data_IF_439720164633
#
_entry.id   IF_439720164633
#
_cell.length_a   1.000
_cell.length_b   1.000
_cell.length_c   1.000
_cell.angle_alpha   90.00
_cell.angle_beta   90.00
_cell.angle_gamma   90.00
#
_symmetry.space_group_name_H-M   'P 1'
#
loop_
_entity.id
_entity.type
_entity.pdbx_description
1 polymer ?
#
# COMPACT_ATOMS: atom_id res chain seq x y z
N UNK A 1 -2.32 1.88 21.26
CA UNK A 1 -0.95 2.52 21.12
C UNK A 1 -1.45 2.82 19.28
N UNK A 2 -1.06 4.02 18.86
CA UNK A 2 -1.08 4.20 17.30
C UNK A 2 0.39 4.09 16.66
N UNK A 3 0.46 2.96 15.62
CA UNK A 3 1.52 2.32 15.12
C UNK A 3 1.41 2.06 13.60
N UNK A 4 2.84 2.77 13.50
CA UNK A 4 2.31 2.83 11.88
C UNK A 4 4.33 2.33 11.32
N UNK A 5 4.25 1.47 9.88
CA UNK A 5 5.46 1.43 9.24
C UNK A 5 5.58 2.14 7.83
N UNK A 6 6.89 2.57 7.45
CA UNK A 6 6.81 2.91 6.38
C UNK A 6 7.72 2.51 5.41
N UNK A 7 7.68 2.28 4.12
CA UNK A 7 8.65 1.72 3.53
C UNK A 7 9.38 2.56 2.41
N UNK A 8 10.86 2.23 3.38
CA UNK A 8 12.21 3.21 2.67
C UNK A 8 12.99 1.83 1.92
N UNK A 9 13.13 0.89 2.12
CA UNK A 9 14.18 0.49 1.57
C UNK A 9 14.03 0.51 -0.18
N UNK A 10 13.46 0.70 -0.59
CA UNK A 10 12.90 1.08 -2.29
C UNK A 10 14.77 1.83 -2.60
N UNK A 11 14.88 0.94 -3.81
CA UNK A 11 16.37 1.37 -4.71
C UNK A 11 16.12 2.87 -5.51
N UNK A 12 15.18 3.21 -6.03
CA UNK A 12 14.54 4.60 -6.46
C UNK A 12 15.00 4.54 -7.60
N UNK A 13 16.07 3.54 -8.29
CA UNK A 13 16.25 3.72 -9.82
C UNK A 13 15.93 4.64 -10.94
N UNK A 14 14.30 4.45 -10.90
CA UNK A 14 13.70 5.65 -11.83
C UNK A 14 13.99 6.96 -11.36
N UNK A 15 14.35 7.63 -10.43
CA UNK A 15 14.78 8.75 -9.89
C UNK A 15 16.37 8.94 -9.74
N UNK A 16 17.26 7.99 -10.90
CA UNK A 16 18.75 8.55 -11.14
C UNK A 16 18.58 10.03 -11.73
N UNK A 17 19.86 10.76 -11.62
CA UNK A 17 20.82 10.29 -10.71
C UNK A 17 20.69 10.52 -9.51
N UNK A 18 19.65 11.28 -9.13
CA UNK A 18 19.73 11.88 -7.55
C UNK A 18 19.52 10.56 -6.69
N UNK A 19 19.22 9.37 -6.59
CA UNK A 19 19.24 8.30 -6.12
C UNK A 19 20.86 7.62 -6.18
N UNK A 20 21.66 8.36 -7.24
CA UNK A 20 22.79 7.40 -6.79
C UNK A 20 23.69 7.95 -5.86
N UNK A 21 23.42 9.16 -5.15
CA UNK A 21 24.13 9.24 -3.91
C UNK A 21 23.09 9.62 -2.56
N UNK A 22 22.15 9.26 -2.53
CA UNK A 22 21.13 9.52 -1.34
C UNK A 22 20.28 8.50 -1.62
N UNK A 23 19.18 7.58 -0.54
CA UNK A 23 18.21 6.81 -0.42
C UNK A 23 16.80 7.88 -1.21
N UNK A 24 16.04 6.96 -1.69
CA UNK A 24 14.88 8.07 -2.57
C UNK A 24 14.02 8.34 -0.86
N UNK A 25 14.23 7.95 0.11
CA UNK A 25 13.50 8.45 0.95
C UNK A 25 13.67 9.73 1.75
N UNK A 26 14.99 10.32 1.62
CA UNK A 26 15.61 11.16 1.88
C UNK A 26 15.59 12.32 0.03
N UNK A 27 15.08 12.13 -0.92
CA UNK A 27 14.68 12.72 -1.66
C UNK A 27 13.78 13.92 -1.20
N UNK A 28 14.16 15.70 -1.54
CA UNK A 28 13.60 16.82 -1.36
C UNK A 28 12.20 16.71 -1.84
N UNK A 29 10.99 17.40 -1.42
CA UNK A 29 9.68 17.52 -2.85
C UNK A 29 9.50 18.71 -1.33
N UNK A 30 9.07 20.07 -1.96
CA UNK A 30 9.06 21.13 -1.65
C UNK A 30 10.13 21.47 -0.51
N UNK A 31 11.48 21.58 -0.42
CA UNK A 31 12.10 21.39 0.36
C UNK A 31 12.90 20.59 1.45
N UNK A 32 11.51 19.71 1.79
CA UNK A 32 11.97 18.83 2.64
C UNK A 32 11.42 16.98 1.80
N UNK A 33 12.53 16.03 2.94
CA UNK A 33 12.58 15.00 2.62
C UNK A 33 11.18 14.32 2.30
N UNK A 34 10.89 13.29 1.42
CA UNK A 34 9.79 12.59 1.31
C UNK A 34 9.60 12.02 2.83
N UNK A 35 10.30 11.24 3.38
CA UNK A 35 10.65 10.32 4.80
C UNK A 35 9.63 11.93 5.45
N UNK A 36 10.28 12.56 5.79
CA UNK A 36 9.68 13.84 6.91
C UNK A 36 8.29 14.16 6.46
N UNK A 37 7.96 14.20 5.47
CA UNK A 37 6.36 14.56 4.96
C UNK A 37 5.46 13.05 5.55
N UNK A 38 5.61 12.02 5.24
CA UNK A 38 4.95 11.03 6.07
C UNK A 38 5.02 10.78 7.35
N UNK A 39 6.43 10.83 8.25
CA UNK A 39 6.00 10.92 9.47
C UNK A 39 5.64 11.87 10.26
N UNK A 40 5.79 13.47 9.96
CA UNK A 40 5.24 14.55 10.48
C UNK A 40 3.47 14.56 10.34
N UNK A 41 2.74 13.92 9.13
CA UNK A 41 1.54 13.54 8.97
C UNK A 41 1.16 12.41 9.87
N UNK A 42 1.71 11.54 10.15
CA UNK A 42 1.59 10.49 11.21
C UNK A 42 1.29 10.93 12.81
N UNK A 43 2.82 11.84 12.94
CA UNK A 43 2.64 12.25 14.27
C UNK A 43 1.73 13.17 14.47
N UNK A 44 0.75 13.89 13.58
CA UNK A 44 0.08 15.07 13.70
C UNK A 44 -1.40 14.27 13.94
N UNK A 45 -1.63 13.20 13.65
CA UNK A 45 -3.12 12.55 14.12
C UNK A 45 -2.69 11.35 15.24
N UNK A 46 -1.51 11.18 16.20
CA UNK A 46 -1.36 10.91 17.41
C UNK A 46 -0.59 9.08 16.87
N UNK A 47 0.51 9.40 15.97
CA UNK A 47 1.07 7.83 15.63
C UNK A 47 2.45 7.81 16.58
N UNK A 48 2.61 7.13 17.48
CA UNK A 48 3.24 7.38 18.20
C UNK A 48 4.81 6.30 18.40
N UNK A 49 4.87 5.13 17.53
CA UNK A 49 5.35 4.21 17.35
C UNK A 49 5.79 4.36 15.72
N UNK A 50 6.98 4.53 15.22
CA UNK A 50 6.69 4.05 13.50
C UNK A 50 8.08 3.45 13.20
N UNK A 51 7.77 2.33 12.47
CA UNK A 51 8.92 1.37 11.90
C UNK A 51 9.57 1.66 10.57
N UNK A 52 10.55 2.40 10.41
CA UNK A 52 11.35 2.55 8.78
C UNK A 52 11.92 1.61 8.66
N UNK A 53 11.64 0.82 7.38
CA UNK A 53 12.62 -0.34 6.87
C UNK A 53 13.62 0.05 6.03
N UNK A 54 14.99 0.26 6.33
CA UNK A 54 16.04 0.44 5.34
C UNK A 54 16.36 -0.25 4.71
N UNK A 55 17.17 -0.31 3.57
CA UNK A 55 18.62 -0.88 2.72
C UNK A 55 19.01 -0.37 2.23
N UNK A 56 19.18 0.11 0.83
CA UNK A 56 20.49 1.18 0.33
C UNK A 56 20.98 2.16 0.87
N UNK A 57 21.80 3.06 1.36
CA UNK A 57 21.97 4.10 1.99
C UNK A 57 21.92 4.22 3.24
N UNK A 58 21.38 2.96 3.67
CA UNK A 58 20.41 3.05 4.98
C UNK A 58 21.05 3.58 6.51
N UNK A 59 22.90 4.21 6.37
CA UNK A 59 22.99 5.20 7.38
C UNK A 59 22.10 6.50 6.96
N UNK A 60 22.49 6.33 6.27
CA UNK A 60 21.74 7.81 5.73
C UNK A 60 20.48 7.92 6.27
N UNK A 61 19.68 7.75 5.96
CA UNK A 61 18.30 7.56 6.61
C UNK A 61 18.41 7.59 8.46
N UNK A 62 19.26 6.30 8.63
CA UNK A 62 19.37 6.51 10.44
C UNK A 62 19.79 8.25 10.62
N UNK A 63 21.19 8.39 10.17
CA UNK A 63 21.57 9.67 10.78
C UNK A 63 20.73 10.60 10.59
N UNK A 64 19.64 10.88 9.48
CA UNK A 64 18.85 12.00 9.18
C UNK A 64 17.51 11.25 10.77
N UNK A 65 17.56 10.60 10.81
CA UNK A 65 16.42 10.43 12.08
C UNK A 65 16.89 11.05 12.91
N UNK A 66 18.20 10.88 13.54
CA UNK A 66 19.05 11.10 15.03
C UNK A 66 19.37 12.19 14.57
N UNK A 67 19.35 13.38 13.64
CA UNK A 67 18.96 14.77 13.44
C UNK A 67 18.13 15.14 13.87
N UNK A 68 17.75 14.89 13.56
CA UNK A 68 15.92 15.06 13.99
C UNK A 68 15.19 14.71 15.24
N UNK A 69 16.27 13.95 16.32
CA UNK A 69 15.66 13.50 17.59
C UNK A 69 14.36 12.69 17.01
N UNK A 70 14.57 11.83 16.16
CA UNK A 70 13.64 11.09 15.68
C UNK A 70 12.14 11.67 15.74
N UNK A 71 11.89 12.76 15.76
CA UNK A 71 10.87 13.68 15.55
C UNK A 71 9.64 13.55 17.18
N UNK A 72 10.77 12.97 18.36
CA UNK A 72 10.12 12.94 19.49
C UNK A 72 8.88 11.51 19.30
N UNK A 73 9.02 10.94 18.78
CA UNK A 73 8.57 9.54 18.33
C UNK A 73 9.71 8.12 18.60
N UNK A 74 9.42 7.26 18.90
CA UNK A 74 9.70 5.86 18.83
C UNK A 74 9.47 5.26 17.92
N UNK A 75 11.02 5.81 16.83
CA UNK A 75 11.15 5.78 15.49
C UNK A 75 12.15 4.32 15.50
N UNK A 76 11.61 3.19 15.37
CA UNK A 76 12.67 1.74 15.21
C UNK A 76 13.29 1.43 13.88
N UNK A 77 14.25 1.26 13.61
CA UNK A 77 14.58 0.59 12.23
C UNK A 77 14.59 -0.61 12.15
N UNK A 78 13.81 -1.23 11.09
CA UNK A 78 13.82 -2.66 10.74
C UNK A 78 15.04 -3.05 9.06
N UNK A 79 16.21 -3.11 9.21
CA UNK A 79 17.20 -3.38 8.56
C UNK A 79 17.15 -3.95 7.69
N UNK A 80 17.17 -3.85 6.45
CA UNK A 80 17.37 -4.99 5.08
C UNK A 80 18.57 -4.93 4.38
N UNK A 81 19.38 -4.46 5.03
CA UNK A 81 20.68 -3.91 4.25
C UNK A 81 21.38 -5.98 3.66
N UNK A 82 20.95 -6.44 4.15
CA UNK A 82 21.89 -7.94 4.08
C UNK A 82 20.70 -8.46 2.40
N UNK A 83 19.73 -8.06 2.77
CA UNK A 83 18.92 -8.50 0.93
C UNK A 83 17.50 -7.14 1.10
N UNK A 84 17.07 -6.65 0.11
CA UNK A 84 15.86 -6.18 -0.04
C UNK A 84 15.02 -7.59 -0.11
N UNK A 85 13.66 -7.50 0.70
CA UNK A 85 12.92 -8.47 1.48
C UNK A 85 11.71 -8.51 0.42
N UNK A 86 11.25 -7.01 -0.48
CA UNK A 86 9.85 -6.72 -1.19
C UNK A 86 8.81 -6.57 0.14
N UNK A 87 7.63 -6.18 -0.11
CA UNK A 87 7.15 -5.49 0.77
C UNK A 87 6.00 -6.41 1.63
N UNK A 88 5.93 -7.80 1.35
CA UNK A 88 5.52 -8.98 2.79
C UNK A 88 6.72 -9.13 3.37
N UNK A 89 7.65 -9.36 2.93
CA UNK A 89 8.84 -9.92 3.70
C UNK A 89 9.30 -8.59 4.76
N UNK A 90 9.68 -7.37 4.33
CA UNK A 90 9.61 -5.86 5.17
C UNK A 90 9.20 -6.26 6.54
N UNK A 91 7.34 -6.18 6.22
CA UNK A 91 6.69 -6.36 7.33
C UNK A 91 6.98 -8.08 8.23
N UNK A 92 7.00 -8.97 7.42
CA UNK A 92 7.85 -10.18 8.23
C UNK A 92 9.01 -9.94 8.88
N UNK A 93 9.73 -9.21 8.90
CA UNK A 93 11.14 -8.70 9.61
C UNK A 93 10.90 -7.98 10.68
N UNK A 94 9.74 -7.15 10.42
CA UNK A 94 9.79 -6.02 11.25
C UNK A 94 8.58 -6.37 12.41
N UNK A 95 7.96 -7.96 12.55
CA UNK A 95 7.00 -7.66 13.36
C UNK A 95 7.49 -7.73 14.60
N UNK A 96 9.26 -8.42 15.33
CA UNK A 96 9.48 -8.13 16.45
C UNK A 96 9.44 -6.40 17.27
N UNK A 97 9.10 -5.48 16.13
CA UNK A 97 9.31 -4.38 16.42
C UNK A 97 8.08 -3.52 16.69
N UNK A 98 7.08 -4.35 16.47
CA UNK A 98 5.67 -3.50 16.64
C UNK A 98 5.15 -4.20 17.51
N UNK A 99 3.75 -3.36 18.11
CA UNK A 99 2.97 -4.28 19.32
C UNK A 99 1.76 -4.76 18.81
N UNK A 100 1.28 -5.66 19.43
CA UNK A 100 0.17 -7.10 19.20
C UNK A 100 -0.84 -6.78 19.54
N UNK A 101 -0.97 -5.01 20.09
CA UNK A 101 -1.98 -4.91 20.49
C UNK A 101 -2.75 -3.81 19.86
N UNK A 102 -2.51 -3.37 18.27
CA UNK A 102 -3.58 -2.63 17.44
C UNK A 102 -2.85 -3.08 16.19
N UNK A 103 -3.66 -2.75 15.51
CA UNK A 103 -3.63 -2.39 13.79
C UNK A 103 -2.05 -1.99 13.43
N UNK A 104 -1.55 -2.08 12.54
CA UNK A 104 -0.45 -1.38 12.05
C UNK A 104 -0.43 -0.70 10.51
N UNK A 105 -0.47 1.15 10.59
CA UNK A 105 -1.22 1.54 9.15
C UNK A 105 0.88 1.52 8.76
N UNK A 106 0.79 0.89 7.43
CA UNK A 106 1.77 0.64 6.29
C UNK A 106 1.39 1.81 5.37
N UNK A 107 2.61 2.47 4.78
CA UNK A 107 2.85 3.52 3.92
C UNK A 107 3.99 3.42 3.54
N UNK A 108 3.73 3.48 2.03
CA UNK A 108 5.27 3.90 1.13
C UNK A 108 5.80 5.26 1.23
N UNK A 109 6.82 5.57 1.37
CA UNK A 109 7.60 6.54 1.45
C UNK A 109 7.58 7.75 0.39
N UNK A 110 7.15 6.96 -0.71
CA UNK A 110 7.18 7.73 -2.05
C UNK A 110 6.02 8.55 -2.42
N UNK A 111 4.81 8.50 -1.59
CA UNK A 111 3.15 8.36 -1.98
C UNK A 111 3.04 9.58 -1.28
N UNK A 112 2.80 10.79 -1.74
CA UNK A 112 2.14 11.54 -1.74
C UNK A 112 0.59 11.99 -1.76
N UNK A 113 0.01 11.27 -0.92
CA UNK A 113 -1.66 11.83 -0.48
C UNK A 113 -2.54 12.68 0.47
N UNK A 114 -3.65 12.66 0.40
CA UNK A 114 -5.27 13.55 0.93
C UNK A 114 -5.25 12.70 1.97
N UNK A 115 -4.96 11.41 2.05
CA UNK A 115 -5.46 10.53 3.03
C UNK A 115 -5.29 11.22 4.24
N UNK A 116 -6.72 11.32 5.24
CA UNK A 116 -6.82 11.71 6.64
C UNK A 116 -6.57 9.87 7.42
N UNK A 117 -5.37 10.00 8.08
CA UNK A 117 -4.63 9.09 8.50
C UNK A 117 -5.97 8.49 10.02
N UNK A 118 -6.22 9.31 11.05
CA UNK A 118 -6.94 8.83 11.86
C UNK A 118 -8.32 8.65 11.30
N UNK A 119 -9.15 9.13 10.40
CA UNK A 119 -9.98 8.68 9.86
C UNK A 119 -10.03 7.08 8.93
N UNK A 120 -9.05 6.85 8.65
CA UNK A 120 -8.34 5.64 7.92
C UNK A 120 -8.36 4.35 9.14
N UNK A 121 -7.42 4.75 10.18
CA UNK A 121 -7.63 3.87 11.28
C UNK A 121 -8.31 3.63 11.70
N UNK A 122 -10.02 4.55 12.23
CA UNK A 122 -10.89 4.55 12.62
C UNK A 122 -11.76 3.47 11.73
N UNK A 123 -11.37 2.98 10.52
CA UNK A 123 -12.16 2.20 9.63
C UNK A 123 -11.63 0.56 10.03
N UNK A 124 -10.90 0.44 10.28
CA UNK A 124 -10.37 -1.30 10.55
C UNK A 124 -10.90 -1.46 11.76
N UNK A 125 -11.99 -2.15 11.45
CA UNK A 125 -12.73 -2.61 12.34
C UNK A 125 -12.71 -4.28 13.49
N UNK A 126 -12.83 -4.14 14.52
CA UNK A 126 -11.83 -5.46 14.98
C UNK A 126 -11.88 -6.84 14.36
N UNK A 127 -13.09 -7.37 13.70
CA UNK A 127 -13.07 -8.39 12.87
C UNK A 127 -12.81 -8.38 11.30
N UNK A 128 -12.08 -7.48 11.06
CA UNK A 128 -10.93 -7.26 9.93
C UNK A 128 -9.79 -7.40 10.53
N UNK A 129 -9.07 -8.34 9.20
CA UNK A 129 -7.74 -8.71 9.84
C UNK A 129 -6.32 -7.95 8.40
N UNK A 130 -7.02 -7.39 7.28
CA UNK A 130 -6.29 -6.05 7.04
C UNK A 130 -7.49 -5.20 6.54
N UNK A 131 -7.42 -3.83 5.98
CA UNK A 131 -8.02 -2.76 5.38
C UNK A 131 -7.13 -2.14 4.38
N UNK A 132 -7.63 -2.72 3.10
CA UNK A 132 -6.64 -1.94 1.92
C UNK A 132 -7.28 -0.58 1.25
N UNK A 133 -6.54 0.84 1.37
CA UNK A 133 -7.09 1.47 0.66
C UNK A 133 -7.22 1.77 -0.92
N UNK A 134 -8.45 2.07 -1.16
CA UNK A 134 -8.48 1.34 -3.07
C UNK A 134 -8.93 2.87 -3.47
N UNK A 135 -8.88 2.92 -4.73
CA UNK A 135 -9.79 3.81 -5.55
C UNK A 135 -9.79 3.29 -6.84
N UNK A 136 -11.00 3.99 -7.42
CA UNK A 136 -11.31 3.73 -8.84
C UNK A 136 -10.18 4.86 -9.74
N UNK A 137 -9.10 5.09 -9.68
CA UNK A 137 -7.85 5.44 -10.54
C UNK A 137 -7.58 4.31 -11.49
N UNK A 138 -7.21 5.11 -13.16
CA UNK A 138 -6.97 4.00 -14.17
C UNK A 138 -5.55 3.79 -13.41
N UNK A 139 -5.34 2.17 -13.63
CA UNK A 139 -4.20 1.59 -13.85
C UNK A 139 -4.39 0.11 -14.82
N UNK A 140 -3.06 -0.48 -14.67
CA UNK A 140 -2.57 -2.01 -15.38
C UNK A 140 -3.32 -2.80 -14.37
N UNK A 141 -3.45 -2.80 -12.99
CA UNK A 141 -3.00 -3.83 -11.98
C UNK A 141 -4.27 -3.59 -10.96
N UNK A 142 -5.52 -4.18 -10.83
CA UNK A 142 -6.34 -4.51 -10.16
C UNK A 142 -6.47 -5.18 -8.58
N UNK A 143 -6.95 -4.99 -7.75
CA UNK A 143 -7.46 -5.79 -6.93
C UNK A 143 -9.16 -6.10 -6.94
N UNK A 144 -9.72 -7.14 -6.57
CA UNK A 144 -10.90 -7.49 -7.77
C UNK A 144 -11.30 -8.07 -5.77
N UNK A 145 -12.70 -7.08 -5.80
CA UNK A 145 -13.60 -8.13 -4.48
C UNK A 145 -14.80 -8.11 -4.58
N UNK A 146 -15.57 -9.15 -3.90
CA UNK A 146 -17.20 -9.33 -3.62
C UNK A 146 -17.74 -8.15 -3.28
N UNK A 147 -19.36 -8.36 -3.12
CA UNK A 147 -19.99 -6.96 -3.35
C UNK A 147 -19.76 -6.25 -1.70
N UNK A 148 -19.46 -7.28 -0.51
CA UNK A 148 -19.01 -7.16 0.64
C UNK A 148 -18.03 -6.46 0.92
N UNK A 149 -17.40 -6.00 -0.23
CA UNK A 149 -16.08 -5.72 -0.06
C UNK A 149 -14.34 -6.62 0.38
N UNK A 150 -14.70 -7.13 0.11
CA UNK A 150 -13.76 -8.37 0.46
C UNK A 150 -12.66 -8.83 -0.86
N UNK A 151 -11.52 -8.88 -0.16
CA UNK A 151 -10.18 -9.51 -1.33
C UNK A 151 -10.99 -10.90 -1.65
N UNK A 152 -10.88 -11.00 -3.04
CA UNK A 152 -10.93 -12.15 -3.91
C UNK A 152 -10.04 -12.59 -4.76
N UNK A 153 -9.38 -11.56 -5.55
CA UNK A 153 -8.05 -11.80 -6.37
C UNK A 153 -7.41 -10.58 -6.85
N UNK A 154 -6.71 -10.30 -7.64
CA UNK A 154 -5.72 -9.70 -8.33
C UNK A 154 -6.13 -10.28 -10.01
N UNK A 155 -5.87 -8.91 -10.63
CA UNK A 155 -5.37 -8.95 -12.21
C UNK A 155 -4.47 -8.15 -12.53
N UNK A 156 -4.35 -8.45 -14.06
CA UNK A 156 -3.36 -7.42 -14.71
C UNK A 156 -4.32 -7.14 -15.83
N UNK A 157 -5.05 -5.85 -15.91
CA UNK A 157 -5.84 -6.25 -17.72
C UNK A 157 -5.04 -6.11 -18.92
N UNK A 158 -3.69 -5.22 -18.73
CA UNK A 158 -2.87 -4.98 -19.77
C UNK A 158 -2.05 -7.08 -20.30
N UNK A 159 -1.97 -7.46 -19.63
CA UNK A 159 -1.75 -9.24 -19.99
C UNK A 159 -2.63 -10.00 -19.65
N UNK A 160 -3.79 -9.85 -19.19
CA UNK A 160 -4.63 -10.86 -18.33
C UNK A 160 -4.37 -11.80 -17.29
N UNK A 161 -3.60 -11.59 -16.59
CA UNK A 161 -2.90 -12.40 -15.57
C UNK A 161 -4.03 -11.82 -14.26
N UNK A 162 -4.59 -13.25 -14.10
CA UNK A 162 -5.32 -13.01 -12.96
C UNK A 162 -4.66 -14.27 -12.13
N UNK A 163 -4.85 -13.31 -10.64
CA UNK A 163 -4.33 -14.28 -9.10
C UNK A 163 -5.47 -14.19 -8.55
N UNK A 164 -6.00 -15.63 -7.92
CA UNK A 164 -6.65 -16.24 -6.49
C UNK A 164 -6.72 -17.09 -6.15
N UNK A 165 -6.97 -17.27 -4.86
CA UNK A 165 -7.22 -18.63 -4.20
C UNK A 165 -8.48 -19.44 -4.55
N UNK A 166 -9.63 -18.76 -5.94
CA UNK A 166 -10.81 -19.64 -6.00
C UNK A 166 -10.42 -19.70 -7.19
N UNK A 167 -10.65 -20.98 -7.84
CA UNK A 167 -10.76 -21.35 -9.16
C UNK A 167 -11.83 -20.84 -10.45
N UNK A 168 -12.44 -20.62 -9.63
CA UNK A 168 -13.72 -19.54 -10.71
C UNK A 168 -13.34 -18.39 -10.99
N UNK A 169 -12.58 -18.08 -10.09
CA UNK A 169 -11.67 -16.56 -10.59
C UNK A 169 -10.43 -16.38 -11.57
N UNK A 170 -9.60 -17.56 -11.00
CA UNK A 170 -8.31 -17.86 -12.14
C UNK A 170 -8.62 -17.68 -13.40
N UNK A 171 -9.82 -18.51 -13.96
CA UNK A 171 -10.15 -18.82 -14.95
C UNK A 171 -11.01 -17.82 -15.71
N UNK A 172 -11.50 -16.39 -14.98
CA UNK A 172 -12.04 -15.65 -15.71
C UNK A 172 -10.76 -14.77 -16.57
N UNK A 173 -11.46 -14.41 -17.70
CA UNK A 173 -10.74 -13.45 -18.14
C UNK A 173 -11.17 -11.96 -18.55
N UNK A 174 -10.37 -11.22 -17.46
CA UNK A 174 -10.45 -10.21 -17.25
C UNK A 174 -9.87 -9.29 -18.04
N UNK A 175 -10.03 -8.29 -18.79
CA UNK A 175 -9.33 -7.36 -19.90
C UNK A 175 -9.35 -5.56 -19.48
N UNK A 176 -8.98 -5.21 -20.46
CA UNK A 176 -9.14 -3.75 -20.43
C UNK A 176 -10.06 -3.25 -20.73
N UNK A 177 -10.99 -4.08 -21.80
CA UNK A 177 -12.67 -3.86 -22.55
C UNK A 177 -13.68 -3.43 -20.81
N UNK A 178 -12.79 -4.65 -19.81
CA UNK A 178 -13.67 -4.95 -18.69
C UNK A 178 -13.76 -4.10 -17.55
N UNK A 179 -13.12 -3.30 -17.62
CA UNK A 179 -12.65 -2.32 -17.09
C UNK A 179 -13.32 -1.17 -17.67
N UNK A 180 -13.46 -0.94 -19.06
CA UNK A 180 -13.91 0.31 -19.03
C UNK A 180 -15.71 0.42 -19.30
N UNK A 181 -16.12 -0.99 -19.66
CA UNK A 181 -17.34 -1.01 -19.50
C UNK A 181 -17.72 -0.88 -17.53
N UNK A 182 -17.10 -1.45 -16.62
CA UNK A 182 -17.27 -1.23 -15.61
C UNK A 182 -17.29 -0.10 -15.07
N UNK A 183 -16.38 0.56 -15.17
CA UNK A 183 -16.59 2.24 -15.14
C UNK A 183 -17.70 3.03 -15.68
N UNK A 184 -18.00 2.71 -17.04
CA UNK A 184 -19.00 3.17 -17.34
C UNK A 184 -20.81 2.33 -16.58
N UNK A 185 -20.74 1.47 -16.22
CA UNK A 185 -21.61 0.90 -15.47
C UNK A 185 -21.97 1.37 -14.04
N UNK A 186 -20.98 2.27 -13.66
CA UNK A 186 -20.55 3.09 -12.69
C UNK A 186 -21.24 4.21 -12.44
N UNK A 187 -20.93 4.86 -13.27
CA UNK A 187 -21.64 6.02 -13.76
C UNK A 187 -23.03 5.95 -14.33
N UNK A 188 -23.19 4.57 -14.56
CA UNK A 188 -25.10 4.51 -15.23
C UNK A 188 -26.18 4.13 -14.37
N UNK A 189 -25.36 3.77 -13.11
CA UNK A 189 -25.98 2.87 -12.01
C UNK A 189 -26.48 1.67 -12.95
N UNK A 190 -26.01 1.25 -13.64
CA UNK A 190 -25.64 0.05 -13.81
C UNK A 190 -25.03 -0.90 -13.53
N UNK A 191 -25.62 -2.63 -13.10
CA UNK A 191 -24.93 -3.49 -12.70
C UNK A 191 -23.68 -4.39 -14.17
N UNK A 192 -22.86 -4.03 -14.06
CA UNK A 192 -21.85 -4.59 -15.24
C UNK A 192 -21.46 -6.17 -14.61
N UNK A 193 -21.95 -7.35 -15.41
CA UNK A 193 -21.15 -8.35 -14.95
C UNK A 193 -20.37 -8.72 -15.92
N UNK A 194 -18.97 -9.40 -15.77
CA UNK A 194 -18.07 -9.81 -16.84
C UNK A 194 -18.77 -11.21 -17.42
N UNK A 195 -19.41 -11.80 -18.80
CA UNK A 195 -19.38 -12.58 -19.24
C UNK A 195 -18.45 -13.86 -19.35
N UNK A 196 -18.77 -14.52 -17.65
CA UNK A 196 -18.58 -15.56 -17.30
C UNK A 196 -19.06 -16.63 -17.81
N UNK A 197 -18.59 -18.34 -18.15
CA UNK A 197 -19.42 -19.41 -18.23
C UNK A 197 -20.01 -19.93 -17.30
N UNK A 198 -19.87 -19.56 -16.46
CA UNK A 198 -20.45 -19.81 -14.86
C UNK A 198 -22.24 -19.31 -14.58
N UNK A 199 -22.70 -19.97 -14.38
CA UNK A 199 -24.30 -19.44 -14.40
C UNK A 199 -24.88 -18.62 -13.41
N UNK A 200 -23.64 -18.41 -12.88
CA UNK A 200 -23.87 -17.00 -11.98
C UNK A 200 -22.90 -15.82 -12.23
N UNK A 201 -23.82 -14.79 -12.50
CA UNK A 201 -23.12 -13.08 -12.74
C UNK A 201 -22.47 -12.90 -11.56
N UNK A 202 -21.09 -13.51 -11.28
CA UNK A 202 -19.73 -12.84 -10.41
C UNK A 202 -19.55 -11.32 -10.50
N UNK A 203 -20.53 -10.53 -10.06
CA UNK A 203 -19.99 -8.96 -9.81
C UNK A 203 -18.74 -8.97 -9.25
N UNK A 204 -17.18 -8.54 -9.46
CA UNK A 204 -16.44 -7.94 -9.18
C UNK A 204 -16.15 -6.38 -8.90
N UNK A 205 -15.73 -5.77 -7.78
CA UNK A 205 -15.29 -4.89 -8.09
C UNK A 205 -14.04 -4.41 -8.44
N UNK A 206 -13.34 -3.61 -8.84
CA UNK A 206 -12.57 -3.92 -9.44
C UNK A 206 -11.81 -2.52 -8.53
N UNK A 207 -10.96 -2.49 -8.02
CA UNK A 207 -10.14 -1.26 -7.40
C UNK A 207 -8.66 -0.92 -7.60
N UNK A 208 -8.19 0.19 -8.10
CA UNK A 208 -6.64 0.57 -7.79
C UNK A 208 -6.25 -0.09 -6.41
N UNK A 209 -5.09 -0.63 -5.89
CA UNK A 209 -4.74 -0.17 -4.59
C UNK A 209 -3.42 1.26 -4.16
N UNK A 210 -4.01 1.48 -3.58
CA UNK A 210 -2.92 2.94 -3.08
C UNK A 210 -1.87 2.88 -2.37
N UNK A 211 -1.30 1.44 -1.90
CA UNK A 211 -0.21 1.33 -1.06
C UNK A 211 0.06 1.41 0.69
N UNK A 212 -1.39 2.05 1.06
CA UNK A 212 -1.83 2.61 2.06
C UNK A 212 -2.64 1.51 2.75
N UNK A 213 -2.31 0.41 3.57
CA UNK A 213 -3.36 -0.66 4.65
C UNK A 213 -3.04 -0.49 5.84
N UNK A 214 -4.27 -1.02 6.08
CA UNK A 214 -4.15 -1.21 8.02
C UNK A 214 -3.38 -2.89 8.13
N UNK A 215 -3.03 -3.21 8.98
CA UNK A 215 -2.64 -4.69 9.17
C UNK A 215 -2.37 -4.93 10.84
N UNK A 216 -3.74 -5.81 10.59
CA UNK A 216 -3.96 -6.52 12.01
C UNK A 216 -2.81 -7.48 12.57
N UNK A 217 -2.17 -7.40 13.87
CA UNK A 217 -0.88 -8.30 14.35
C UNK A 217 -1.66 -9.85 14.39
N UNK A 218 -3.15 -10.31 14.21
CA UNK A 218 -3.32 -11.71 14.21
C UNK A 218 -3.09 -12.30 12.95
N UNK A 219 -2.52 -11.02 11.93
CA UNK A 219 -1.67 -11.88 10.49
C UNK A 219 -0.30 -12.54 10.46
N UNK A 220 0.36 -11.87 11.81
CA UNK A 220 1.65 -12.47 11.88
C UNK A 220 2.21 -13.96 12.12
N UNK A 221 1.41 -14.89 12.67
CA UNK A 221 1.28 -16.07 12.58
C UNK A 221 1.35 -16.56 11.46
N UNK A 222 0.29 -15.56 10.26
CA UNK A 222 0.25 -16.27 9.04
C UNK A 222 1.52 -16.35 8.18
N UNK A 223 2.41 -15.12 8.62
CA UNK A 223 3.54 -14.52 7.78
C UNK A 223 4.90 -15.75 8.03
N UNK A 224 4.72 -16.33 9.33
CA UNK A 224 6.07 -17.10 9.46
C UNK A 224 6.03 -18.66 7.77
N UNK A 225 4.85 -18.89 7.65
CA UNK A 225 4.90 -20.01 6.52
C UNK A 225 5.46 -19.28 5.35
N UNK A 226 5.81 -18.43 5.14
CA UNK A 226 5.81 -17.91 3.83
C UNK A 226 7.81 -17.50 4.21
N UNK A 227 7.86 -17.46 2.50
CA UNK A 227 9.51 -17.34 2.52
C UNK A 227 9.90 -15.75 3.50
N UNK A 228 11.04 -15.17 2.94
CA UNK A 228 11.54 -14.16 3.82
C UNK A 228 11.41 -13.12 2.94
N UNK A 229 11.51 -13.07 1.61
CA UNK A 229 11.01 -12.16 0.23
C UNK A 229 9.83 -12.77 -0.24
N UNK A 230 9.10 -12.06 -0.52
CA UNK A 230 7.78 -11.94 -0.97
C UNK A 230 6.88 -10.65 -0.98
N UNK A 231 6.18 -10.21 -1.74
CA UNK A 231 5.32 -9.05 -1.76
C UNK A 231 4.33 -9.40 -1.21
N UNK A 232 3.41 -7.67 -0.74
CA UNK A 232 2.39 -8.51 0.48
C UNK A 232 1.32 -9.25 -0.42
N UNK A 233 1.10 -8.20 -1.79
CA UNK A 233 -0.03 -8.54 -2.30
C UNK A 233 -0.39 -10.24 -2.43
N UNK A 234 0.52 -11.18 -2.57
CA UNK A 234 1.18 -11.86 -2.67
C UNK A 234 0.18 -13.10 -1.23
N UNK A 235 0.66 -12.54 -0.13
CA UNK A 235 0.16 -13.18 0.89
C UNK A 235 -1.25 -12.83 0.93
N UNK A 236 -2.10 -11.36 0.94
CA UNK A 236 -3.26 -11.41 1.13
C UNK A 236 -3.48 -12.35 0.01
N UNK A 237 -3.40 -12.37 -1.45
CA UNK A 237 -3.99 -13.66 -1.65
C UNK A 237 -4.29 -14.91 -2.03
N UNK A 238 -3.02 -15.22 -0.92
CA UNK A 238 -2.91 -16.72 -0.35
C UNK A 238 -3.73 -16.97 0.95
N UNK A 239 -4.08 -15.42 1.52
CA UNK A 239 -5.04 -15.83 3.05
C UNK A 239 -5.76 -15.57 2.95
N UNK A 240 -6.81 -14.60 2.00
CA UNK A 240 -7.67 -13.99 2.02
C UNK A 240 -9.08 -15.04 2.02
N UNK A 241 -8.90 -16.22 1.69
CA UNK A 241 -9.79 -17.55 1.66
C UNK A 241 -9.96 -17.60 3.30
N UNK A 242 -9.53 -17.16 4.54
CA UNK A 242 -9.26 -17.28 5.70
C UNK A 242 -9.44 -16.12 6.53
N UNK A 243 -8.80 -15.14 5.89
CA UNK A 243 -8.33 -14.15 6.23
C UNK A 243 -9.85 -13.33 6.08
N UNK A 244 -10.05 -12.06 6.93
CA UNK A 244 -10.92 -10.78 6.59
C UNK A 244 -10.15 -9.85 5.97
N UNK A 245 -9.88 -9.31 4.60
CA UNK A 245 -9.11 -8.49 4.00
C UNK A 245 -10.58 -8.02 3.16
N UNK A 246 -10.53 -6.86 3.90
CA UNK A 246 -11.62 -5.79 2.52
C UNK A 246 -10.70 -4.79 2.03
N UNK A 247 -11.29 -4.28 1.11
CA UNK A 247 -11.39 -2.81 0.54
C UNK A 247 -12.06 -1.52 1.01
N UNK A 248 -11.36 -0.57 1.12
CA UNK A 248 -11.65 0.88 2.00
C UNK A 248 -11.86 1.58 0.86
N UNK A 249 -13.00 1.98 -0.61
CA UNK A 249 -12.97 2.64 -1.05
C UNK A 249 -12.86 4.31 -0.68
N UNK A 250 -12.23 4.95 -1.26
CA UNK A 250 -11.63 6.64 -1.26
C UNK A 250 -12.27 7.18 -2.00
N UNK A 251 -13.22 7.88 -2.77
CA UNK A 251 -13.28 8.27 -4.02
C UNK A 251 -13.13 9.78 -4.47
N UNK A 252 -12.93 10.55 -3.39
CA UNK A 252 -11.76 11.47 -3.60
C UNK A 252 -10.54 11.41 -3.01
N UNK A 253 -9.85 10.31 -3.45
CA UNK A 253 -8.74 9.68 -2.80
C UNK A 253 -7.80 10.79 -3.96
N UNK A 254 -6.88 11.55 -3.47
CA UNK A 254 -6.13 12.40 -4.10
C UNK A 254 -4.61 11.58 -3.85
N UNK A 255 -3.53 11.16 -4.74
CA UNK A 255 -2.29 10.34 -4.52
C UNK A 255 -1.64 10.48 -5.63
N UNK A 256 -0.11 10.77 -5.55
CA UNK A 256 1.29 10.85 -6.21
C UNK A 256 1.95 10.09 -5.83
N UNK A 257 2.61 9.31 -7.17
CA UNK A 257 4.09 8.52 -6.95
C UNK A 257 4.60 9.32 -7.30
N UNK A 258 5.93 9.55 -6.31
CA UNK A 258 7.25 9.86 -6.62
C UNK A 258 8.41 9.48 -7.05
N UNK A 259 7.89 8.50 -8.00
CA UNK A 259 9.04 7.90 -8.09
C UNK A 259 9.82 8.02 -9.34
N UNK A 260 9.81 8.77 -10.28
CA UNK A 260 10.12 9.31 -11.28
C UNK A 260 10.90 11.25 -10.94
N UNK A 261 11.64 11.43 -12.14
CA UNK A 261 11.76 12.82 -11.98
C UNK A 261 10.91 13.53 -12.46
N UNK A 262 9.86 13.28 -13.51
CA UNK A 262 9.31 14.04 -13.92
C UNK A 262 8.31 14.07 -12.97
N UNK A 263 7.59 13.29 -11.93
CA UNK A 263 6.66 13.58 -10.80
C UNK A 263 7.36 14.32 -9.95
N UNK A 264 8.55 14.82 -9.86
CA UNK A 264 9.48 15.93 -8.48
C UNK A 264 8.11 17.45 -8.89
N UNK A 265 8.24 17.85 -9.81
CA UNK A 265 7.12 18.74 -9.94
C UNK A 265 6.06 18.88 -9.78
N UNK A 266 5.23 17.55 -10.22
CA UNK A 266 4.11 17.57 -9.74
C UNK A 266 3.70 17.29 -8.29
N UNK A 267 4.68 16.90 -7.62
CA UNK A 267 4.80 16.75 -6.34
C UNK A 267 4.79 17.71 -5.51
N UNK A 268 5.64 18.56 -6.04
CA UNK A 268 6.11 20.45 -5.18
C UNK A 268 4.34 21.10 -5.53
N UNK A 269 3.55 21.01 -6.35
CA UNK A 269 2.39 21.15 -6.66
C UNK A 269 1.19 20.52 -6.20
N UNK A 270 1.36 19.53 -5.90
CA UNK A 270 0.73 18.88 -5.23
C UNK A 270 0.28 19.13 -3.86
N UNK A 271 1.95 19.74 -3.00
CA UNK A 271 1.86 19.55 -1.48
C UNK A 271 0.84 21.39 -1.56
N UNK A 272 1.54 22.42 -2.31
CA UNK A 272 0.68 23.57 -2.51
C UNK A 272 -0.62 23.76 -2.65
N UNK A 273 -1.32 22.17 -2.97
CA UNK A 273 -2.63 22.57 -2.72
C UNK A 273 -3.42 22.64 -4.07
N UNK A 274 -2.42 22.75 -5.46
CA UNK A 274 -2.35 23.47 -6.71
C UNK A 274 -3.02 22.16 -7.68
N UNK A 275 -2.87 20.68 -7.10
CA UNK A 275 -3.62 19.62 -8.17
C UNK A 275 -3.98 18.62 -7.30
#
# INVERSE_FOLDING_TARGET
MKQAMIFAAGLGTRLKPLTDTMPKALVRVGGEPLLKHVILRLKAVGYTRIIVNVHHFASQIVDYLRQQDNFDLDIRISDETEALLETGGGIKKAIPLFSDDSPVLIHNVDVLDNVDYDWFARQHLDDEDAVLLVSRRKTKRYLLFDNAMRLMGWTNVETGEVKSPYDWIRTAEITAVDWEKYQLSLSNNSVFAPQSPHPSPLIYNMFAFSGIHSFSPRLFPLMERFPDRFPIIDFYLSTCHRARIVGLVKDDLRMLDVGKLDSLELAERFLEGTI
#
